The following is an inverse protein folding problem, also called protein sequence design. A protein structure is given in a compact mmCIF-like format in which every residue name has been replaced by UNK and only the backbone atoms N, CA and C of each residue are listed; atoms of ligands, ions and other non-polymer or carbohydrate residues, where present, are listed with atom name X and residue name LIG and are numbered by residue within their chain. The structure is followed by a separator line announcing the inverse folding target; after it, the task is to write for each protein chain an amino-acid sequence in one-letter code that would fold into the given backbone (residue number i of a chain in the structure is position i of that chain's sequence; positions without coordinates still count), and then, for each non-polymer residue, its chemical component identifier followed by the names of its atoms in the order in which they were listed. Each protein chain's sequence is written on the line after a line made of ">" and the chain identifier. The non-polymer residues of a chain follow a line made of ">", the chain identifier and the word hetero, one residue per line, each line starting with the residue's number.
data_IF_185850341353
#
_entry.id   IF_185850341353
#
_cell.length_a   1.000
_cell.length_b   1.000
_cell.length_c   1.000
_cell.angle_alpha   90.00
_cell.angle_beta   90.00
_cell.angle_gamma   90.00
#
_symmetry.space_group_name_H-M   'P 1'
#
loop_
_entity.id
_entity.type
_entity.pdbx_description
1 polymer ?
#
# COMPACT_ATOMS: atom_id res chain seq x y z
N UNK A 1 -16.52 14.18 -7.09
CA UNK A 1 -15.20 13.35 -6.60
C UNK A 1 -15.09 14.30 -5.45
N UNK A 2 -15.24 13.51 -4.00
CA UNK A 2 -14.66 14.83 -2.95
C UNK A 2 -13.24 14.86 -3.17
N UNK A 3 -12.58 15.83 -1.88
CA UNK A 3 -11.01 15.70 -1.67
C UNK A 3 -11.18 14.85 -0.76
N UNK A 4 -12.06 14.42 0.13
CA UNK A 4 -11.87 13.25 1.30
C UNK A 4 -11.47 12.09 0.11
N UNK A 5 -11.93 11.80 -0.60
CA UNK A 5 -12.05 10.08 -1.50
C UNK A 5 -10.47 10.65 -2.31
N UNK A 6 -10.21 11.82 -2.37
CA UNK A 6 -8.89 11.93 -3.52
C UNK A 6 -7.59 11.76 -2.57
N UNK A 7 -7.79 12.65 -1.23
CA UNK A 7 -6.78 12.33 -0.29
C UNK A 7 -6.35 10.91 0.20
N UNK A 8 -7.37 10.22 0.41
CA UNK A 8 -7.35 9.11 0.86
C UNK A 8 -6.39 8.17 -0.25
N UNK A 9 -7.02 8.17 -1.55
CA UNK A 9 -6.66 7.65 -2.81
C UNK A 9 -4.65 7.88 -2.94
N UNK A 10 -4.76 9.49 -2.54
CA UNK A 10 -3.11 9.54 -2.70
C UNK A 10 -2.11 9.13 -1.43
N UNK A 11 -2.86 9.05 -0.41
CA UNK A 11 -2.18 8.57 0.91
C UNK A 11 -1.97 7.22 1.04
N UNK A 12 -3.14 6.20 -0.17
CA UNK A 12 -3.02 4.49 -0.22
C UNK A 12 -1.46 4.56 -0.79
N UNK A 13 -1.61 5.35 -2.33
CA UNK A 13 -0.96 5.51 -3.17
C UNK A 13 0.63 5.76 -3.01
N UNK A 14 0.68 6.59 -2.03
CA UNK A 14 2.23 6.90 -1.32
C UNK A 14 2.71 5.72 -0.51
N UNK A 15 1.63 5.36 0.30
CA UNK A 15 1.74 4.29 1.42
C UNK A 15 2.67 3.14 0.55
N UNK A 16 1.72 2.76 -0.40
CA UNK A 16 2.07 1.43 -1.43
C UNK A 16 3.29 1.43 -2.01
N UNK A 17 3.90 3.15 -2.55
CA UNK A 17 5.31 2.90 -3.03
C UNK A 17 6.34 3.37 -1.66
N UNK A 18 6.30 3.29 -0.66
CA UNK A 18 6.89 3.29 0.17
C UNK A 18 7.30 1.75 0.48
N UNK A 19 6.35 1.07 0.92
CA UNK A 19 6.49 -0.51 1.23
C UNK A 19 7.52 -0.84 -0.01
N UNK A 20 6.55 -0.91 -1.13
CA UNK A 20 6.80 -1.09 -2.85
C UNK A 20 8.71 -1.00 -2.62
N UNK A 21 9.35 -0.08 -2.17
CA UNK A 21 10.27 0.07 -2.59
C UNK A 21 11.45 -0.96 -1.41
N UNK A 22 11.16 -1.29 -0.57
CA UNK A 22 11.61 -2.17 0.22
C UNK A 22 11.66 -3.48 0.17
N UNK A 23 11.03 -4.14 -1.09
CA UNK A 23 10.83 -4.80 -1.13
C UNK A 23 12.01 -5.83 -1.96
N UNK A 24 12.57 -6.95 -1.55
CA UNK A 24 13.52 -7.55 -2.25
C UNK A 24 15.12 -6.98 -1.74
N UNK A 25 14.73 -6.59 -0.31
CA UNK A 25 16.08 -6.16 1.02
C UNK A 25 16.29 -7.27 1.78
N UNK A 26 17.29 -7.89 2.29
CA UNK A 26 17.54 -8.17 3.05
C UNK A 26 17.18 -7.53 4.19
N UNK A 27 16.84 -8.72 5.62
CA UNK A 27 16.18 -8.11 6.96
C UNK A 27 17.62 -7.47 7.78
N UNK A 28 19.20 -8.11 7.38
CA UNK A 28 19.61 -7.66 8.14
C UNK A 28 20.41 -6.21 7.54
N UNK A 29 20.10 -5.97 6.37
CA UNK A 29 20.27 -4.78 5.74
C UNK A 29 19.03 -3.87 6.03
N UNK A 30 18.07 -4.08 6.23
CA UNK A 30 17.06 -3.53 6.96
C UNK A 30 17.04 -2.86 7.97
N UNK A 31 17.57 -3.50 9.09
CA UNK A 31 18.27 -3.32 10.49
C UNK A 31 19.33 -2.61 10.87
N UNK A 32 20.64 -2.50 9.90
CA UNK A 32 21.75 -2.31 10.10
C UNK A 32 22.15 -1.43 8.97
N UNK A 33 21.79 -1.18 7.81
CA UNK A 33 22.67 -0.05 7.29
C UNK A 33 21.58 1.15 6.97
N UNK A 34 22.45 2.56 7.19
CA UNK A 34 21.50 3.45 7.78
C UNK A 34 21.43 3.87 6.33
N UNK A 35 19.64 4.73 6.01
CA UNK A 35 19.31 5.79 5.66
C UNK A 35 19.65 7.36 5.76
N UNK A 36 19.96 7.41 7.20
CA UNK A 36 20.69 8.76 7.29
C UNK A 36 20.80 8.78 8.90
N UNK A 37 22.24 9.16 8.77
CA UNK A 37 22.98 8.91 9.84
C UNK A 37 22.77 7.51 10.72
N UNK A 38 22.23 7.40 12.01
CA UNK A 38 22.00 6.16 12.72
C UNK A 38 20.30 5.59 12.57
N UNK A 39 20.28 6.44 11.44
CA UNK A 39 18.18 5.73 11.57
C UNK A 39 18.69 4.36 10.45
N UNK A 40 18.33 3.16 10.71
CA UNK A 40 18.21 2.36 9.83
C UNK A 40 17.25 2.24 8.98
N UNK A 41 16.27 1.71 7.73
CA UNK A 41 15.05 1.63 6.97
C UNK A 41 14.21 1.06 8.23
N UNK A 42 13.97 -0.06 8.95
CA UNK A 42 13.32 -0.64 10.10
C UNK A 42 12.70 0.67 10.98
N UNK A 43 13.76 1.67 11.46
CA UNK A 43 13.36 2.91 12.42
C UNK A 43 12.66 3.42 11.57
N UNK A 44 12.79 4.03 10.08
CA UNK A 44 12.49 5.02 9.37
C UNK A 44 10.77 4.72 9.49
N UNK A 45 10.53 3.30 9.11
CA UNK A 45 9.26 2.62 9.30
C UNK A 45 8.30 2.97 10.44
N UNK A 46 9.28 3.52 11.66
CA UNK A 46 8.57 3.33 13.09
C UNK A 46 8.24 4.23 12.97
N UNK A 47 9.70 5.34 12.49
CA UNK A 47 9.62 6.92 12.61
C UNK A 47 7.76 7.41 11.58
N UNK A 48 7.63 6.92 10.90
CA UNK A 48 6.45 7.35 9.60
C UNK A 48 5.35 7.06 10.35
N UNK A 49 5.20 5.89 11.35
CA UNK A 49 4.25 5.68 12.10
C UNK A 49 4.09 6.25 13.00
N UNK A 50 5.16 6.58 13.68
CA UNK A 50 4.90 7.84 14.85
C UNK A 50 4.17 8.94 14.39
N UNK A 51 4.48 9.71 13.57
CA UNK A 51 4.00 10.79 13.03
C UNK A 51 2.52 10.40 12.75
N UNK A 52 2.20 9.80 11.95
CA UNK A 52 0.84 8.71 11.67
C UNK A 52 -0.08 8.72 13.22
N UNK A 53 0.63 8.38 14.28
CA UNK A 53 -0.07 8.12 15.49
C UNK A 53 -0.22 9.26 16.26
N UNK A 54 0.94 10.20 16.04
CA UNK A 54 0.59 11.71 16.50
C UNK A 54 -0.51 12.59 16.01
N UNK A 55 -0.44 12.60 14.62
CA UNK A 55 -1.36 13.66 14.29
C UNK A 55 -2.90 12.56 14.22
N UNK A 56 -3.19 11.27 14.23
CA UNK A 56 -4.18 10.79 14.70
C UNK A 56 -4.68 11.49 16.82
N UNK A 57 -3.59 11.37 17.09
CA UNK A 57 -4.15 11.83 18.55
C UNK A 57 -4.48 13.58 18.45
N UNK A 58 -3.75 14.25 17.44
CA UNK A 58 -4.23 15.55 17.50
C UNK A 58 -5.86 15.66 16.69
N UNK A 59 -6.01 14.99 15.98
CA UNK A 59 -7.30 14.53 15.29
C UNK A 59 -8.68 14.33 16.35
N UNK A 60 -8.05 13.49 16.95
CA UNK A 60 -9.05 12.61 18.11
C UNK A 60 -8.92 13.91 19.44
N UNK A 61 -8.15 14.65 19.37
CA UNK A 61 -8.59 15.87 20.02
C UNK A 61 -9.54 17.17 19.13
N UNK A 62 -9.58 17.08 18.44
CA UNK A 62 -10.28 18.06 17.48
C UNK A 62 -11.48 17.62 17.63
N UNK A 63 -11.98 16.29 17.77
CA UNK A 63 -13.29 15.78 17.44
C UNK A 63 -13.65 15.06 18.94
N UNK A 64 -13.07 15.39 19.67
CA UNK A 64 -13.58 15.62 21.22
C UNK A 64 -13.68 17.26 21.91
N UNK A 65 -13.57 18.11 20.95
CA UNK A 65 -13.38 19.77 21.52
C UNK A 65 -12.70 20.18 22.69
N UNK A 66 -11.36 19.53 22.42
CA UNK A 66 -10.49 19.71 23.39
C UNK A 66 -8.79 20.31 22.74
N UNK A 67 -9.52 20.81 21.53
CA UNK A 67 -7.96 21.54 20.92
C UNK A 67 -7.16 22.37 21.44
N UNK A 68 -7.74 22.76 22.78
CA UNK A 68 -6.41 23.48 24.22
C UNK A 68 -5.36 22.25 24.76
N UNK A 69 -5.90 21.30 24.35
CA UNK A 69 -4.81 20.55 24.81
C UNK A 69 -3.49 19.90 23.42
N UNK A 70 -3.68 20.58 22.47
CA UNK A 70 -2.69 19.93 21.21
C UNK A 70 -1.16 21.06 21.47
N UNK A 71 -0.42 20.36 21.60
CA UNK A 71 0.56 20.74 22.21
C UNK A 71 1.41 21.17 20.63
N UNK A 72 2.45 22.20 20.52
CA UNK A 72 3.47 22.74 19.46
C UNK A 72 4.04 21.73 19.31
N UNK A 73 5.02 21.43 18.33
CA UNK A 73 6.17 21.07 18.08
C UNK A 73 7.32 22.39 17.83
N UNK A 74 7.74 22.24 19.29
CA UNK A 74 8.95 23.20 19.77
C UNK A 74 10.45 23.11 19.20
N UNK A 75 10.68 21.86 18.97
CA UNK A 75 12.02 21.57 18.56
C UNK A 75 11.73 19.93 17.73
N UNK A 76 11.72 20.28 16.39
CA UNK A 76 11.48 18.90 15.88
C UNK A 76 13.00 17.92 15.79
N UNK A 77 14.25 18.49 15.87
CA UNK A 77 15.29 17.89 16.29
C UNK A 77 15.17 16.93 17.35
N UNK A 78 15.03 17.92 18.21
CA UNK A 78 14.97 16.91 20.13
C UNK A 78 13.89 15.86 19.57
N UNK A 79 12.64 16.17 19.37
CA UNK A 79 11.72 15.36 18.86
C UNK A 79 12.17 14.32 18.26
N UNK A 80 13.00 14.36 17.42
CA UNK A 80 13.45 12.87 16.15
C UNK A 80 14.53 12.38 17.32
N UNK A 81 15.37 12.96 17.55
CA UNK A 81 16.44 12.47 18.15
C UNK A 81 15.66 11.69 20.02
N UNK A 82 14.82 12.04 20.95
CA UNK A 82 13.73 10.86 21.40
C UNK A 82 13.20 9.86 20.98
N UNK A 83 12.47 10.07 20.34
CA UNK A 83 11.92 9.32 19.01
C UNK A 83 13.41 7.81 18.43
N UNK A 84 14.07 8.63 18.16
CA UNK A 84 15.44 7.30 17.59
C UNK A 84 15.51 6.77 19.16
N UNK A 85 15.75 7.55 20.08
CA UNK A 85 16.44 6.35 20.94
C UNK A 85 15.37 5.56 21.73
N UNK A 86 13.96 6.16 21.56
CA UNK A 86 13.42 4.68 22.02
C UNK A 86 13.12 3.69 21.26
N UNK A 87 13.28 3.52 19.59
CA UNK A 87 12.78 2.36 18.58
C UNK A 87 14.33 2.12 18.06
N UNK A 88 15.63 2.79 18.36
CA UNK A 88 16.90 1.93 18.04
C UNK A 88 17.24 0.40 17.91
N UNK A 89 16.25 -0.34 19.19
CA UNK A 89 16.47 -1.26 19.35
C UNK A 89 15.31 -2.15 18.90
N UNK A 90 13.65 -1.41 18.02
CA UNK A 90 13.12 -2.56 17.74
C UNK A 90 13.30 -3.63 16.37
N UNK A 91 12.71 -4.47 16.51
CA UNK A 91 12.70 -5.51 15.79
C UNK A 91 11.99 -4.76 14.05
N UNK A 92 12.61 -5.01 12.63
CA UNK A 92 11.71 -4.82 11.64
C UNK A 92 10.21 -5.04 12.08
N UNK A 93 9.59 -6.41 12.32
CA UNK A 93 8.23 -6.68 12.19
C UNK A 93 7.49 -6.02 13.12
N UNK A 94 8.13 -5.80 14.80
CA UNK A 94 7.70 -4.67 15.15
C UNK A 94 7.55 -3.22 14.83
N UNK A 95 8.29 -2.67 14.10
CA UNK A 95 8.95 -1.44 13.56
C UNK A 95 7.50 -1.42 12.42
N UNK A 96 7.35 -2.33 11.68
CA UNK A 96 6.58 -2.99 10.70
C UNK A 96 4.79 -2.61 11.06
N UNK A 97 4.58 -4.25 11.87
CA UNK A 97 3.35 -3.68 13.26
C UNK A 97 3.02 -2.50 13.81
N UNK A 98 3.94 -1.41 14.20
CA UNK A 98 3.28 0.11 14.84
C UNK A 98 3.32 0.64 13.56
N UNK A 99 3.92 0.66 12.44
CA UNK A 99 3.29 1.83 11.18
C UNK A 99 2.08 1.58 10.45
N UNK A 100 1.60 0.21 10.61
CA UNK A 100 0.34 -0.02 9.75
C UNK A 100 -0.41 0.07 11.35
N UNK A 101 -0.61 -0.22 12.27
CA UNK A 101 -1.50 0.02 13.55
C UNK A 101 -1.28 1.62 13.39
N UNK A 102 -0.60 2.82 13.54
CA UNK A 102 -0.73 3.90 13.66
C UNK A 102 -1.35 4.75 12.11
N UNK A 103 -1.16 3.99 11.38
CA UNK A 103 -1.60 4.04 9.98
C UNK A 103 -3.49 3.62 10.09
N UNK A 104 -3.64 2.95 10.53
CA UNK A 104 -4.84 2.58 10.74
C UNK A 104 -6.07 3.72 11.78
N UNK A 105 -4.88 3.86 12.71
CA UNK A 105 -5.39 4.93 13.81
C UNK A 105 -6.09 6.07 13.17
N UNK A 106 -4.92 6.38 12.43
CA UNK A 106 -5.15 7.86 12.00
C UNK A 106 -6.11 7.97 10.67
N UNK A 107 -6.08 6.88 9.55
CA UNK A 107 -6.90 6.83 8.87
C UNK A 107 -9.06 6.73 9.75
N UNK A 108 -8.71 6.10 10.60
CA UNK A 108 -10.15 5.87 11.28
C UNK A 108 -10.11 7.50 12.15
N UNK A 109 -9.44 7.95 12.44
CA UNK A 109 -9.81 9.57 13.18
C UNK A 109 -9.90 10.44 12.32
N UNK A 110 -9.07 10.27 10.85
CA UNK A 110 -9.63 11.18 9.85
C UNK A 110 -11.17 10.92 8.88
N UNK A 111 -11.83 9.48 8.80
CA UNK A 111 -12.48 9.30 8.49
C UNK A 111 -13.90 9.85 9.59
N UNK A 112 -13.67 9.76 10.91
CA UNK A 112 -14.45 10.15 11.46
C UNK A 112 -14.74 11.45 11.28
N UNK A 113 -13.50 12.51 11.37
CA UNK A 113 -14.09 14.41 10.88
C UNK A 113 -15.30 14.60 10.23
N UNK A 114 -16.00 15.76 9.95
CA UNK A 114 -16.64 16.15 9.48
C UNK A 114 -16.75 17.02 8.41
N UNK A 115 -16.57 17.26 7.35
CA UNK A 115 -16.38 18.29 6.00
C UNK A 115 -16.01 19.57 6.83
N UNK A 116 -16.62 20.26 7.57
CA UNK A 116 -16.37 21.25 8.52
C UNK A 116 -15.17 21.00 9.39
N UNK A 117 -15.09 20.17 9.97
CA UNK A 117 -13.82 20.04 10.73
C UNK A 117 -12.72 19.40 9.77
N UNK A 118 -12.77 19.07 8.80
CA UNK A 118 -11.90 18.73 7.78
C UNK A 118 -11.07 20.35 7.21
N UNK A 119 -11.82 21.09 6.96
CA UNK A 119 -11.69 22.33 6.54
C UNK A 119 -11.65 23.44 7.42
N UNK A 120 -11.80 23.19 8.68
CA UNK A 120 -11.64 23.84 10.24
C UNK A 120 -10.14 24.44 10.29
N UNK A 121 -9.34 25.50 10.28
CA UNK A 121 -8.85 25.92 10.62
C UNK A 121 -8.71 26.39 12.22
N UNK A 122 -7.89 26.05 13.09
CA UNK A 122 -7.40 26.51 14.50
C UNK A 122 -6.74 27.72 14.55
N UNK A 123 -6.88 27.99 15.84
CA UNK A 123 -5.89 29.64 16.09
C UNK A 123 -5.20 28.91 17.68
N UNK A 124 -3.83 28.81 17.27
CA UNK A 124 -2.99 28.86 18.68
C UNK A 124 -2.01 29.99 18.81
N UNK A 125 -1.03 29.74 20.00
CA UNK A 125 -0.36 30.90 19.83
C UNK A 125 0.86 30.32 18.81
N UNK A 126 1.35 30.01 17.83
CA UNK A 126 2.58 29.23 17.60
C UNK A 126 2.03 29.47 15.84
N UNK A 127 0.78 29.82 15.79
CA UNK A 127 0.13 29.97 14.15
C UNK A 127 -1.48 29.53 14.25
N UNK A 128 -2.40 29.22 12.73
CA UNK A 128 -3.26 29.04 12.42
C UNK A 128 -3.12 27.55 11.61
N UNK A 129 -2.88 26.62 11.86
CA UNK A 129 -2.67 25.61 10.89
C UNK A 129 -4.41 25.19 10.78
N UNK A 130 -4.28 24.62 9.49
CA UNK A 130 -5.55 24.00 9.00
C UNK A 130 -5.64 22.67 9.09
N UNK A 131 -6.40 21.90 9.47
CA UNK A 131 -6.43 20.15 9.30
C UNK A 131 -6.76 19.29 8.42
N UNK A 132 -6.46 20.51 7.21
CA UNK A 132 -6.58 19.79 5.60
C UNK A 132 -5.30 19.17 5.84
N UNK A 133 -4.20 20.48 6.28
CA UNK A 133 -2.73 20.68 6.04
C UNK A 133 -2.25 19.77 6.77
N UNK A 134 -2.66 18.95 7.97
CA UNK A 134 -2.19 17.80 8.88
C UNK A 134 -2.38 16.55 8.15
N UNK A 135 -3.38 16.59 7.20
CA UNK A 135 -3.89 15.03 6.65
C UNK A 135 -2.69 15.02 5.42
N UNK A 136 -2.98 16.26 4.65
CA UNK A 136 -2.19 16.16 3.36
C UNK A 136 -0.78 15.69 3.81
N UNK A 137 -0.14 16.52 4.75
CA UNK A 137 1.29 15.94 5.08
C UNK A 137 1.62 14.62 5.16
N UNK A 138 0.37 14.06 5.88
CA UNK A 138 0.79 12.19 5.39
C UNK A 138 1.49 11.61 4.58
N UNK A 139 0.60 11.97 3.14
CA UNK A 139 0.93 11.32 2.09
C UNK A 139 2.44 12.10 1.50
N UNK A 140 2.37 13.05 2.05
CA UNK A 140 4.06 14.26 1.30
C UNK A 140 5.12 13.44 2.02
N UNK A 141 4.90 13.12 2.83
CA UNK A 141 5.58 12.45 4.25
C UNK A 141 5.97 10.97 3.59
N UNK A 142 5.42 10.32 3.46
CA UNK A 142 5.44 9.05 2.96
C UNK A 142 6.03 8.97 1.53
N UNK A 143 5.96 9.97 0.46
CA UNK A 143 6.96 10.29 -0.72
C UNK A 143 7.76 10.78 -0.44
N UNK A 144 8.63 11.61 0.38
CA UNK A 144 9.98 11.90 0.48
C UNK A 144 10.39 10.55 1.08
N UNK A 145 9.91 10.01 2.05
CA UNK A 145 10.58 8.92 2.49
C UNK A 145 10.67 7.71 1.46
N UNK A 146 10.34 7.47 0.64
CA UNK A 146 9.42 6.87 -0.97
C UNK A 146 11.22 7.46 -1.93
N UNK A 147 11.55 8.35 -1.56
CA UNK A 147 12.76 8.89 -2.37
C UNK A 147 14.14 8.59 -1.51
N UNK A 148 14.04 9.02 -0.04
CA UNK A 148 15.00 8.76 0.39
C UNK A 148 15.61 7.11 0.63
N UNK A 149 14.76 5.91 1.06
CA UNK A 149 14.89 4.81 0.76
C UNK A 149 15.15 4.39 -0.89
N UNK A 150 14.67 4.96 -2.17
CA UNK A 150 15.52 4.46 -3.21
C UNK A 150 17.07 5.18 -3.31
N UNK A 151 17.05 5.99 -3.12
CA UNK A 151 18.35 6.84 -3.18
C UNK A 151 19.29 5.61 -1.99
N UNK A 152 18.69 5.37 -1.29
CA UNK A 152 19.83 5.04 -0.22
C UNK A 152 19.83 3.16 -0.43
N UNK A 153 18.86 2.70 -1.57
CA UNK A 153 19.09 1.46 -1.65
C UNK A 153 19.95 1.35 -3.12
N UNK A 154 19.85 2.31 -3.76
CA UNK A 154 21.03 2.55 -5.18
C UNK A 154 21.94 3.03 -4.50
N UNK A 155 22.40 3.48 -3.95
CA UNK A 155 24.10 3.85 -3.03
C UNK A 155 24.82 2.46 -2.71
N UNK A 156 23.55 2.08 -1.63
CA UNK A 156 24.17 0.49 -0.90
C UNK A 156 23.99 -0.74 -1.89
N UNK A 157 23.45 -0.62 -2.69
CA UNK A 157 23.32 -2.11 -3.79
C UNK A 157 22.64 -2.86 -3.78
N UNK A 158 21.35 -2.35 -2.99
CA UNK A 158 21.17 -3.81 -2.02
C UNK A 158 20.09 -4.29 -3.13
N UNK A 159 20.40 -4.82 -4.45
CA UNK A 159 18.95 -5.81 -5.07
C UNK A 159 19.35 -7.17 -4.28
N UNK A 160 18.17 -7.54 -3.91
CA UNK A 160 18.06 -9.03 -3.93
C UNK A 160 16.53 -9.24 -4.49
N UNK A 161 16.36 -10.32 -4.35
CA UNK A 161 14.93 -11.34 -5.15
C UNK A 161 14.40 -11.58 -4.01
N UNK A 162 14.89 -12.05 -2.91
CA UNK A 162 14.47 -12.32 -1.01
C UNK A 162 14.24 -11.37 -0.05
N UNK A 163 12.98 -11.34 0.73
CA UNK A 163 13.13 -10.19 1.85
C UNK A 163 12.39 -11.00 3.05
N UNK A 164 11.80 -10.27 3.92
CA UNK A 164 11.15 -10.55 5.19
C UNK A 164 9.69 -10.53 4.99
N UNK A 165 8.98 -11.47 5.37
CA UNK A 165 7.43 -12.10 4.90
C UNK A 165 7.13 -10.12 5.93
N UNK A 166 7.51 -9.71 6.75
CA UNK A 166 6.66 -8.56 7.23
C UNK A 166 6.53 -7.22 6.13
N UNK A 167 7.79 -7.34 5.51
CA UNK A 167 7.58 -6.22 4.45
C UNK A 167 6.49 -6.99 3.52
N UNK A 168 6.94 -7.96 2.88
CA UNK A 168 6.08 -8.78 1.74
C UNK A 168 4.61 -8.11 2.41
N UNK A 169 3.92 -8.80 3.19
CA UNK A 169 2.72 -8.86 3.96
C UNK A 169 1.99 -7.27 4.25
N UNK A 170 3.21 -6.31 4.71
CA UNK A 170 2.61 -4.84 4.77
C UNK A 170 2.67 -4.46 2.94
N UNK A 171 3.11 -4.51 2.28
CA UNK A 171 3.47 -4.20 0.73
C UNK A 171 2.10 -4.62 0.38
N UNK A 172 1.84 -5.89 0.43
CA UNK A 172 0.53 -6.35 -0.33
C UNK A 172 -0.60 -5.55 0.23
N UNK A 173 -0.94 -5.63 1.51
CA UNK A 173 -1.86 -4.48 1.52
C UNK A 173 -2.14 -3.33 1.40
N UNK A 174 -0.63 -2.67 1.28
CA UNK A 174 -0.69 -1.42 1.39
C UNK A 174 -0.93 -1.06 -0.41
N UNK A 175 -0.24 -2.16 -1.10
CA UNK A 175 -1.35 -2.30 -2.57
C UNK A 175 -2.46 -2.02 -2.85
N UNK A 176 -2.93 -3.21 -2.17
CA UNK A 176 -4.30 -3.36 -1.87
C UNK A 176 -5.03 -1.78 -1.72
N UNK A 177 -4.46 -1.45 -0.73
CA UNK A 177 -5.57 -0.05 -0.27
C UNK A 177 -5.46 0.92 -1.30
N UNK A 178 -4.04 0.96 -2.19
CA UNK A 178 -4.05 2.02 -3.22
C UNK A 178 -5.42 1.38 -3.85
N UNK A 179 -5.26 0.16 -4.57
CA UNK A 179 -6.05 0.10 -5.60
C UNK A 179 -7.58 0.18 -5.15
N UNK A 180 -8.33 -0.56 -3.53
CA UNK A 180 -9.63 0.11 -3.00
C UNK A 180 -9.90 1.20 -3.25
N UNK A 181 -9.11 2.05 -2.75
CA UNK A 181 -9.12 3.48 -3.12
C UNK A 181 -9.08 4.42 -4.13
N UNK A 182 -8.52 3.71 -5.22
CA UNK A 182 -8.17 4.35 -6.59
C UNK A 182 -9.90 3.86 -7.23
N UNK A 183 -10.30 2.42 -7.09
CA UNK A 183 -11.51 1.98 -7.03
C UNK A 183 -12.78 2.89 -6.65
N UNK A 184 -12.81 3.56 -5.39
CA UNK A 184 -13.52 4.71 -5.18
C UNK A 184 -13.96 5.52 -5.55
N UNK A 185 -12.54 6.35 -6.32
CA UNK A 185 -12.84 7.65 -7.22
C UNK A 185 -13.76 7.55 -8.59
N UNK A 186 -14.10 5.92 -8.99
CA UNK A 186 -15.30 5.84 -10.15
C UNK A 186 -16.09 5.94 -9.49
N UNK A 187 -17.34 6.83 -10.29
CA UNK A 187 -18.72 6.81 -9.81
C UNK A 187 -19.76 5.04 -9.85
N UNK A 188 -20.25 5.34 -8.40
CA UNK A 188 -21.05 3.93 -8.54
C UNK A 188 -21.81 3.42 -9.67
N UNK A 189 -22.64 4.86 -10.47
CA UNK A 189 -23.61 4.51 -11.60
C UNK A 189 -22.93 4.54 -12.87
N UNK A 190 -21.42 4.84 -12.71
CA UNK A 190 -20.37 4.49 -14.08
C UNK A 190 -19.26 3.45 -14.16
N UNK A 191 -19.71 2.62 -13.07
CA UNK A 191 -18.73 1.08 -12.80
C UNK A 191 -18.42 0.21 -13.90
N UNK A 192 -19.79 0.17 -14.57
CA UNK A 192 -20.49 -0.51 -15.92
C UNK A 192 -20.05 -0.36 -16.96
N UNK A 193 -19.92 1.18 -16.98
CA UNK A 193 -19.77 1.82 -18.67
C UNK A 193 -18.53 2.84 -18.72
N UNK A 194 -18.00 3.55 -17.50
CA UNK A 194 -16.80 4.31 -17.63
C UNK A 194 -15.26 3.36 -18.04
N UNK A 195 -14.89 3.97 -19.13
CA UNK A 195 -13.52 3.33 -19.49
C UNK A 195 -12.48 3.48 -18.57
N UNK A 196 -11.56 2.58 -17.70
CA UNK A 196 -10.65 3.33 -16.22
C UNK A 196 -9.20 2.66 -16.35
N UNK A 197 -9.24 1.40 -17.89
CA UNK A 197 -7.79 0.90 -18.14
C UNK A 197 -8.26 0.28 -19.68
N UNK A 198 -7.25 1.88 -20.42
CA UNK A 198 -7.64 1.59 -22.03
C UNK A 198 -9.06 1.55 -22.31
N UNK A 199 -9.66 0.32 -22.88
CA UNK A 199 -11.29 0.32 -23.17
C UNK A 199 -11.84 -0.84 -22.52
N UNK A 200 -11.55 -1.32 -21.12
CA UNK A 200 -12.00 -1.91 -20.13
C UNK A 200 -12.39 -0.74 -18.84
N UNK A 201 -14.02 -1.13 -18.37
CA UNK A 201 -14.43 -0.95 -17.50
C UNK A 201 -14.28 -0.88 -16.23
N UNK A 202 -14.35 -0.54 -14.96
CA UNK A 202 -14.06 -0.89 -13.75
C UNK A 202 -14.46 -2.55 -13.30
N UNK A 203 -16.04 -2.85 -13.98
CA UNK A 203 -16.49 -4.01 -14.04
C UNK A 203 -15.31 -4.82 -14.53
N UNK A 204 -14.73 -4.54 -15.87
CA UNK A 204 -14.17 -5.71 -16.61
C UNK A 204 -12.43 -5.67 -15.70
N UNK A 205 -12.10 -4.61 -15.46
CA UNK A 205 -10.60 -4.47 -14.44
C UNK A 205 -11.07 -5.19 -13.21
N UNK A 206 -12.16 -5.37 -12.56
CA UNK A 206 -12.41 -6.81 -11.18
C UNK A 206 -12.34 -7.68 -11.80
N UNK A 207 -12.60 -7.97 -12.95
CA UNK A 207 -13.03 -9.50 -13.60
C UNK A 207 -11.69 -9.91 -14.10
N UNK A 208 -11.02 -9.25 -14.27
CA UNK A 208 -9.45 -9.34 -14.99
C UNK A 208 -8.47 -9.70 -13.53
N UNK A 209 -8.65 -8.93 -12.37
CA UNK A 209 -8.07 -8.85 -11.31
C UNK A 209 -8.48 -10.17 -10.69
N UNK A 210 -9.54 -10.55 -10.76
CA UNK A 210 -10.28 -11.90 -10.18
C UNK A 210 -9.38 -13.05 -11.17
N UNK A 211 -9.76 -12.87 -12.05
CA UNK A 211 -8.64 -14.41 -12.28
C UNK A 211 -7.28 -14.74 -11.94
N UNK A 212 -6.34 -13.71 -11.99
CA UNK A 212 -5.25 -12.84 -11.87
C UNK A 212 -4.91 -13.54 -10.26
N UNK A 213 -5.74 -13.46 -9.23
CA UNK A 213 -5.97 -13.55 -8.25
C UNK A 213 -5.74 -15.00 -8.11
N UNK A 214 -6.75 -15.86 -9.05
CA UNK A 214 -6.71 -17.61 -9.01
C UNK A 214 -5.54 -18.25 -9.43
N UNK A 215 -5.06 -17.16 -10.75
CA UNK A 215 -3.82 -17.55 -11.06
C UNK A 215 -2.40 -17.49 -9.95
N UNK A 216 -2.29 -16.29 -9.03
CA UNK A 216 -1.21 -16.05 -8.41
C UNK A 216 -1.24 -17.20 -7.01
N UNK A 217 -2.68 -17.27 -6.38
CA UNK A 217 -3.13 -18.30 -5.56
C UNK A 217 -2.93 -19.86 -6.19
N UNK A 218 -3.05 -20.05 -7.13
CA UNK A 218 -2.68 -21.54 -8.15
C UNK A 218 -0.91 -21.50 -7.80
N UNK A 219 -0.48 -20.60 -8.17
CA UNK A 219 1.12 -20.68 -8.50
C UNK A 219 1.55 -20.82 -7.07
N UNK A 220 1.15 -20.52 -6.10
CA UNK A 220 1.56 -20.28 -4.64
C UNK A 220 1.09 -21.84 -4.31
N UNK A 221 0.14 -22.36 -4.16
CA UNK A 221 -0.92 -23.84 -4.20
C UNK A 221 0.41 -24.71 -4.77
N UNK A 222 0.66 -24.51 -6.05
CA UNK A 222 1.86 -25.77 -6.65
C UNK A 222 2.64 -25.03 -6.41
N UNK A 223 3.71 -24.17 -5.75
CA UNK A 223 4.50 -24.41 -4.85
C UNK A 223 4.69 -25.02 -3.57
N UNK A 224 3.17 -24.90 -2.97
CA UNK A 224 3.08 -25.59 -1.31
C UNK A 224 2.95 -27.21 -1.78
N UNK A 225 2.62 -27.56 -2.70
CA UNK A 225 2.33 -29.41 -3.22
C UNK A 225 0.80 -29.16 -2.56
N UNK A 226 -0.31 -27.91 -2.85
CA UNK A 226 -1.44 -28.23 -2.66
C UNK A 226 -2.22 -28.62 -3.47
N UNK A 227 -3.58 -28.64 -3.49
CA UNK A 227 -4.34 -28.46 -4.79
C UNK A 227 -4.69 -27.48 -5.51
N UNK A 228 -4.62 -27.45 -6.68
CA UNK A 228 -4.73 -26.22 -7.80
C UNK A 228 -6.48 -25.43 -7.48
N UNK A 229 -6.69 -24.06 -7.23
CA UNK A 229 -8.09 -23.56 -7.12
C UNK A 229 -8.69 -24.10 -8.22
N UNK A 230 -9.97 -23.45 -8.07
CA UNK A 230 -11.21 -23.65 -9.03
C UNK A 230 -10.46 -23.09 -9.91
N UNK A 231 -10.28 -22.77 -10.90
CA UNK A 231 -10.86 -22.12 -12.19
C UNK A 231 -9.04 -22.13 -12.52
N UNK A 232 -8.24 -22.22 -12.01
CA UNK A 232 -6.82 -21.97 -12.08
C UNK A 232 -6.67 -22.13 -13.92
N UNK A 233 -5.93 -21.73 -14.80
CA UNK A 233 -5.33 -22.13 -15.99
C UNK A 233 -4.08 -20.73 -16.11
N UNK A 234 -2.88 -21.87 -16.25
CA UNK A 234 -1.66 -21.03 -16.82
C UNK A 234 -2.21 -20.25 -18.21
N UNK A 235 -1.76 -18.48 -17.89
CA UNK A 235 -1.65 -17.69 -18.58
C UNK A 235 -0.81 -18.02 -20.22
N UNK A 236 -2.04 -17.84 -21.20
CA UNK A 236 -1.64 -17.55 -22.53
C UNK A 236 -1.51 -16.57 -23.22
N UNK A 237 -0.72 -16.35 -24.24
CA UNK A 237 -0.65 -14.98 -24.96
C UNK A 237 -2.10 -13.99 -24.77
N UNK A 238 -3.03 -15.17 -25.25
CA UNK A 238 -4.44 -14.42 -25.57
C UNK A 238 -5.22 -14.61 -23.68
N UNK A 239 -4.44 -14.85 -22.95
CA UNK A 239 -4.89 -15.17 -21.52
C UNK A 239 -6.53 -14.24 -20.98
N UNK A 240 -5.72 -12.46 -20.99
CA UNK A 240 -6.61 -11.59 -20.84
C UNK A 240 -7.63 -11.49 -21.53
N UNK A 241 -8.07 -11.88 -22.95
CA UNK A 241 -9.05 -11.45 -24.16
C UNK A 241 -9.88 -12.68 -23.84
N UNK A 242 -9.55 -13.71 -23.50
CA UNK A 242 -10.21 -15.22 -23.36
C UNK A 242 -11.07 -14.70 -22.34
N UNK A 243 -10.46 -14.34 -20.87
CA UNK A 243 -11.17 -14.38 -20.04
C UNK A 243 -12.51 -12.84 -20.04
N UNK A 244 -11.88 -12.31 -20.89
CA UNK A 244 -12.49 -10.32 -20.74
C UNK A 244 -14.34 -11.34 -21.35
N UNK A 245 -13.87 -12.14 -22.75
CA UNK A 245 -14.71 -12.66 -23.23
C UNK A 245 -16.04 -12.98 -22.93
N UNK A 246 -15.20 -14.18 -21.38
CA UNK A 246 -16.18 -14.71 -20.83
C UNK A 246 -16.69 -14.20 -19.52
N UNK A 247 -15.80 -13.01 -19.20
CA UNK A 247 -15.94 -12.00 -18.16
C UNK A 247 -17.75 -11.02 -18.26
N UNK A 248 -17.81 -10.89 -19.74
CA UNK A 248 -18.41 -9.64 -20.37
C UNK A 248 -20.01 -9.75 -19.60
N UNK A 249 -20.36 -10.92 -19.38
CA UNK A 249 -21.91 -10.88 -19.38
C UNK A 249 -21.80 -11.38 -17.75
N UNK A 250 -20.73 -10.88 -16.66
CA UNK A 250 -21.16 -10.93 -15.69
C UNK A 250 -21.68 -9.89 -14.92
N UNK A 251 -22.01 -9.45 -13.68
CA UNK A 251 -22.16 -8.32 -13.46
C UNK A 251 -21.43 -7.86 -12.21
N UNK A 252 -21.39 -6.75 -12.10
CA UNK A 252 -20.21 -6.22 -11.47
C UNK A 252 -20.06 -6.84 -9.77
N UNK A 253 -21.29 -7.23 -9.03
CA UNK A 253 -21.43 -7.73 -7.55
C UNK A 253 -19.95 -9.24 -7.83
N UNK A 254 -20.88 -10.18 -8.84
CA UNK A 254 -20.20 -11.75 -9.34
C UNK A 254 -18.58 -10.93 -9.31
N UNK A 255 -18.00 -10.20 -10.16
CA UNK A 255 -16.42 -9.66 -10.58
C UNK A 255 -16.29 -9.38 -9.01
N UNK A 256 -17.03 -8.40 -8.63
CA UNK A 256 -16.26 -7.86 -7.58
C UNK A 256 -16.24 -8.97 -6.21
N UNK A 257 -17.32 -10.07 -6.15
CA UNK A 257 -16.94 -11.00 -5.03
C UNK A 257 -16.03 -12.00 -5.30
N UNK A 258 -15.56 -12.16 -6.44
CA UNK A 258 -14.29 -13.01 -6.88
C UNK A 258 -12.31 -12.08 -7.10
N UNK A 259 -13.15 -11.01 -7.05
CA UNK A 259 -11.86 -10.21 -6.65
C UNK A 259 -11.64 -10.34 -5.33
N UNK A 260 -12.30 -9.56 -4.67
CA UNK A 260 -12.11 -9.83 -2.90
C UNK A 260 -11.75 -10.97 -2.38
N UNK A 261 -12.49 -12.22 -3.15
CA UNK A 261 -12.10 -13.61 -2.58
C UNK A 261 -11.22 -14.15 -2.84
N UNK A 262 -10.34 -13.89 -3.75
CA UNK A 262 -9.44 -14.33 -4.43
C UNK A 262 -8.06 -13.29 -3.65
N UNK A 263 -7.94 -12.18 -3.51
CA UNK A 263 -7.31 -11.80 -2.71
C UNK A 263 -7.02 -11.82 -0.89
N UNK A 264 -8.09 -12.53 -0.51
CA UNK A 264 -8.67 -13.09 0.90
C UNK A 264 -7.81 -14.47 0.55
N UNK A 265 -7.84 -15.20 -0.10
CA UNK A 265 -7.56 -16.83 -0.11
C UNK A 265 -6.25 -16.45 -0.36
N UNK A 266 -5.50 -15.56 -1.41
CA UNK A 266 -4.41 -15.46 -1.44
C UNK A 266 -3.38 -14.95 -0.42
N UNK A 267 -3.58 -14.27 0.11
CA UNK A 267 -2.97 -13.67 1.79
C UNK A 267 -3.20 -14.69 2.54
N UNK A 268 -4.59 -15.37 2.77
CA UNK A 268 -4.25 -16.60 3.96
C UNK A 268 -3.59 -17.76 3.71
N UNK A 269 -3.09 -18.20 2.71
CA UNK A 269 -2.04 -18.46 1.82
C UNK A 269 -0.73 -18.42 2.61
N UNK A 270 -0.44 -16.97 2.81
CA UNK A 270 0.76 -16.43 2.71
C UNK A 270 1.11 -16.08 3.92
N UNK A 271 0.11 -16.17 4.86
CA UNK A 271 0.01 -15.78 6.17
C UNK A 271 0.62 -16.98 7.08
N UNK A 272 -0.12 -18.87 6.58
CA UNK A 272 0.58 -19.81 7.14
C UNK A 272 2.07 -20.30 6.78
N UNK A 273 2.76 -19.34 5.93
CA UNK A 273 3.77 -19.61 5.63
C UNK A 273 5.37 -19.28 6.05
N UNK A 274 6.18 -19.22 6.75
CA UNK A 274 7.51 -19.01 7.24
C UNK A 274 8.16 -17.81 6.53
N UNK A 275 9.31 -17.68 6.47
CA UNK A 275 10.57 -16.30 5.74
C UNK A 275 10.81 -17.97 5.18
N UNK A 276 11.71 -18.53 5.61
CA UNK A 276 12.26 -19.50 5.02
C UNK A 276 11.72 -19.96 3.50
N UNK A 277 10.31 -20.58 3.98
CA UNK A 277 9.01 -21.18 3.07
C UNK A 277 8.87 -20.24 1.69
N UNK A 278 8.90 -18.72 1.92
CA UNK A 278 8.23 -17.72 0.94
C UNK A 278 9.26 -17.87 0.30
N UNK A 279 10.72 -17.92 0.74
CA UNK A 279 11.91 -16.99 -0.11
C UNK A 279 12.85 -18.75 -0.55
N UNK A 280 11.92 -19.69 -0.20
CA UNK A 280 12.35 -21.26 -0.75
C UNK A 280 12.61 -21.09 -2.69
N UNK A 281 13.20 -21.64 -3.20
CA UNK A 281 14.09 -21.42 -4.41
C UNK A 281 13.16 -22.46 -5.40
N UNK A 282 12.35 -22.44 -5.90
CA UNK A 282 11.20 -23.30 -6.79
C UNK A 282 11.67 -23.28 -8.29
N UNK A 283 11.98 -24.33 -8.94
CA UNK A 283 11.90 -24.92 -9.85
C UNK A 283 10.26 -24.95 -10.90
N UNK A 284 10.55 -24.77 -12.31
CA UNK A 284 9.30 -25.40 -12.80
C UNK A 284 8.36 -24.76 -12.29
N UNK A 285 8.40 -23.13 -12.07
CA UNK A 285 7.66 -22.64 -11.96
C UNK A 285 7.48 -21.30 -12.37
N UNK A 286 6.31 -20.24 -12.81
CA UNK A 286 7.05 -18.85 -13.25
C UNK A 286 7.82 -17.96 -12.61
N UNK A 287 7.48 -17.99 -11.55
CA UNK A 287 8.30 -17.49 -10.08
C UNK A 287 9.38 -18.03 -9.45
N UNK A 288 10.71 -17.57 -9.31
CA UNK A 288 11.73 -18.25 -8.50
C UNK A 288 11.24 -18.73 -7.27
N UNK A 289 10.50 -18.11 -6.01
CA UNK A 289 9.70 -18.07 -5.23
C UNK A 289 8.51 -17.52 -4.94
N UNK A 290 7.96 -17.95 -3.82
CA UNK A 290 6.74 -18.09 -3.16
C UNK A 290 6.75 -16.42 -3.43
N UNK A 291 8.16 -15.98 -2.68
CA UNK A 291 7.77 -14.28 -2.56
C UNK A 291 7.95 -13.43 -3.50
N UNK A 292 8.60 -13.68 -4.63
CA UNK A 292 8.12 -13.17 -6.15
C UNK A 292 6.71 -13.47 -6.63
N UNK A 293 6.32 -14.67 -6.49
CA UNK A 293 5.19 -14.80 -6.96
C UNK A 293 3.97 -13.55 -6.48
N UNK A 294 3.99 -13.39 -5.11
CA UNK A 294 3.53 -12.37 -3.87
C UNK A 294 3.92 -11.02 -4.46
N UNK A 295 5.23 -11.06 -4.99
CA UNK A 295 5.33 -9.60 -5.08
C UNK A 295 4.59 -9.24 -6.65
N UNK A 296 5.13 -10.49 -7.64
CA UNK A 296 4.01 -9.68 -8.88
C UNK A 296 2.64 -9.73 -8.72
N UNK A 297 2.07 -10.05 -7.15
CA UNK A 297 0.94 -10.39 -7.29
C UNK A 297 0.18 -8.60 -6.61
N UNK A 298 1.12 -8.26 -6.00
CA UNK A 298 0.99 -6.66 -5.27
C UNK A 298 1.39 -5.90 -6.69
N UNK A 299 2.50 -5.50 -7.29
CA UNK A 299 3.06 -5.15 -8.34
C UNK A 299 1.65 -4.75 -9.56
N UNK A 300 0.78 -5.99 -9.50
CA UNK A 300 -0.32 -6.06 -10.44
C UNK A 300 -1.74 -5.18 -9.93
N UNK A 301 -1.81 -5.37 -8.57
CA UNK A 301 -2.27 -4.22 -8.07
C UNK A 301 -2.12 -2.62 -8.33
N UNK A 302 -0.57 -2.60 -7.53
CA UNK A 302 -0.13 -1.39 -8.30
C UNK A 302 -0.37 -0.37 -9.98
N UNK A 303 -0.22 -1.46 -10.97
CA UNK A 303 -0.35 -0.86 -11.91
C UNK A 303 -1.97 -0.87 -12.25
N UNK A 304 -2.38 -1.58 -12.12
CA UNK A 304 -4.08 -0.93 -12.31
C UNK A 304 -4.69 -0.03 -11.85
N UNK A 305 -3.63 0.13 -10.63
CA UNK A 305 -4.29 1.25 -9.63
C UNK A 305 -3.55 2.11 -10.19
N UNK A 306 -2.49 2.72 -11.05
CA UNK A 306 -2.11 3.26 -11.50
C UNK A 306 -2.34 4.32 -12.92
N UNK A 307 -2.83 3.14 -13.70
CA UNK A 307 -3.59 3.28 -14.96
C UNK A 307 -4.88 3.81 -14.84
N UNK A 308 -5.57 3.09 -13.57
CA UNK A 308 -6.95 3.87 -13.51
C UNK A 308 -7.38 5.44 -13.15
N UNK A 309 -5.92 5.41 -11.79
CA UNK A 309 -5.83 7.42 -12.15
C UNK A 309 -5.35 7.47 -13.10
N UNK A 310 -5.08 7.22 -13.93
CA UNK A 310 -4.25 7.80 -15.18
C UNK A 310 -5.82 7.95 -16.19
N UNK A 311 -6.29 7.55 -16.26
CA UNK A 311 -7.59 7.34 -17.09
C UNK A 311 -8.62 8.45 -16.54
N UNK A 312 -8.96 8.54 -15.13
CA UNK A 312 -9.35 9.10 -14.61
C UNK A 312 -9.50 11.08 -14.35
N UNK A 313 -8.12 10.99 -14.73
CA UNK A 313 -7.11 12.05 -15.06
C UNK A 313 -7.95 12.89 -13.87
N UNK A 314 -7.20 12.34 -12.79
CA UNK A 314 -7.47 12.68 -11.03
C UNK A 314 -6.55 13.98 -11.10
N UNK A 315 -6.60 14.72 -10.21
CA UNK A 315 -5.58 15.71 -9.69
C UNK A 315 -4.31 14.79 -8.95
N UNK A 316 -3.39 14.19 -9.43
CA UNK A 316 -2.37 13.47 -8.61
C UNK A 316 -1.12 13.87 -9.47
N UNK A 317 0.33 13.98 -8.60
CA UNK A 317 1.51 13.65 -8.95
C UNK A 317 1.46 12.77 -9.75
N UNK A 318 2.61 13.02 -10.96
CA UNK A 318 2.62 12.71 -12.10
C UNK A 318 3.38 10.94 -11.84
N UNK A 319 4.29 10.74 -10.63
CA UNK A 319 4.50 9.78 -10.21
C UNK A 319 3.74 8.84 -10.21
N UNK A 320 2.83 9.17 -9.86
CA UNK A 320 1.37 8.32 -9.23
C UNK A 320 0.68 7.84 -10.22
N UNK A 321 0.56 8.37 -11.34
CA UNK A 321 -0.17 7.90 -12.69
C UNK A 321 0.64 6.61 -13.19
N UNK A 322 1.45 6.43 -13.44
CA UNK A 322 2.57 5.54 -13.83
C UNK A 322 3.22 4.28 -12.62
N UNK A 323 3.13 3.19 -12.93
CA UNK A 323 3.99 1.99 -12.00
C UNK A 323 4.84 1.61 -13.09
N UNK A 324 5.78 0.73 -12.45
CA UNK A 324 6.53 -0.33 -13.03
C UNK A 324 7.31 -0.82 -12.28
N UNK A 325 7.52 -2.17 -11.90
CA UNK A 325 8.28 -3.29 -11.17
C UNK A 325 8.83 -4.43 -12.03
N UNK A 326 9.86 -5.00 -11.40
CA UNK A 326 10.17 -6.25 -12.07
C UNK A 326 8.96 -7.38 -13.07
N UNK A 327 8.25 -6.82 -11.91
CA UNK A 327 6.70 -7.90 -13.09
C UNK A 327 6.24 -7.63 -13.64
N UNK A 328 6.09 -5.79 -14.24
CA UNK A 328 4.73 -5.24 -14.85
C UNK A 328 5.21 -4.64 -15.66
#
# INVERSE_FOLDING_TARGET
>A
MSERTLILARSAAERGRLLHSLLGVDEAALMTVPVFSDWSAANLLAHIGDYDRFYAERLELVLNGSEDQIESIEDLDARNTLLQTRIKDWTLEFSVDYLEKARLKFLTAFEALSDEDYQRELTFSWGMPRISGWVEWRHKHDAVHTNDLQVWRETHNLEDWNGPKSILMAALRAARADLLTTIALVPLDQRESLDVCGHWTLKDVAGHLADWSTYFGGCVATMCGQSLPEGFKEPSEDFNEERYLIRRDFSWIKNWGEFNGGYIALREMLDKLTDDELNQRRFGTPYGSIYECAWSALEHDLDHAAGMRAALTVDMPTRLLTFSGPFT
#
